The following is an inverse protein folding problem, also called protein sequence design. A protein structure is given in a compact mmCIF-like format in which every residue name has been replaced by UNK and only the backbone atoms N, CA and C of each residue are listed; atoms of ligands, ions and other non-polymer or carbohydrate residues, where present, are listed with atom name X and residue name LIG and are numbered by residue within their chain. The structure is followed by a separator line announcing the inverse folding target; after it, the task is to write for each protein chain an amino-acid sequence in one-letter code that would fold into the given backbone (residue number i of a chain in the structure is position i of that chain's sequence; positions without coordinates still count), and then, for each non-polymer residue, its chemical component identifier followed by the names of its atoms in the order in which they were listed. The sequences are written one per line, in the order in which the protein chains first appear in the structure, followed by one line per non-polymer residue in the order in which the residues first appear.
data_IF_420207861142
#
_entry.id   IF_420207861142
#
_cell.length_a   1.000
_cell.length_b   1.000
_cell.length_c   1.000
_cell.angle_alpha   90.00
_cell.angle_beta   90.00
_cell.angle_gamma   90.00
#
_symmetry.space_group_name_H-M   'P 1'
#
loop_
_entity.id
_entity.type
_entity.pdbx_description
1 polymer ?
#
# COMPACT_ATOMS: atom_id res chain seq x y z
N UNK A 1 -18.77 -22.44 -18.19
CA UNK A 1 -17.81 -21.69 -17.69
C UNK A 1 -16.60 -22.37 -17.09
N UNK A 2 -15.15 -22.03 -17.46
CA UNK A 2 -13.86 -22.54 -17.06
C UNK A 2 -14.05 -21.92 -16.03
N UNK A 3 -13.69 -23.22 -14.60
CA UNK A 3 -12.68 -22.97 -13.44
C UNK A 3 -11.87 -21.69 -13.47
N UNK A 4 -11.12 -21.16 -13.61
CA UNK A 4 -9.83 -20.45 -13.21
C UNK A 4 -9.64 -20.84 -11.68
N UNK A 5 -8.50 -21.87 -11.96
CA UNK A 5 -7.70 -21.97 -10.54
C UNK A 5 -6.44 -21.32 -10.31
N UNK A 6 -6.55 -21.42 -9.04
CA UNK A 6 -4.97 -20.48 -8.43
C UNK A 6 -3.46 -20.66 -8.95
N UNK A 7 -3.03 -21.52 -9.64
CA UNK A 7 -2.07 -22.00 -10.88
C UNK A 7 -2.70 -20.79 -11.98
N UNK A 8 -3.59 -20.86 -12.57
CA UNK A 8 -3.60 -19.70 -13.59
C UNK A 8 -3.41 -18.38 -13.54
N UNK A 9 -4.16 -17.71 -11.95
CA UNK A 9 -4.17 -16.69 -11.59
C UNK A 9 -2.71 -16.36 -10.77
N UNK A 10 -1.93 -17.23 -10.82
CA UNK A 10 -0.74 -16.43 -10.53
C UNK A 10 0.34 -16.70 -11.93
N UNK A 11 -0.22 -16.99 -13.07
CA UNK A 11 0.65 -16.76 -14.17
C UNK A 11 0.31 -16.04 -15.08
N UNK A 12 -0.91 -15.41 -15.02
CA UNK A 12 -1.86 -14.30 -15.71
C UNK A 12 -1.32 -13.19 -14.41
N UNK A 13 -1.20 -12.93 -13.52
CA UNK A 13 -0.98 -11.80 -12.89
C UNK A 13 0.90 -11.40 -12.63
N UNK A 14 1.55 -12.65 -12.82
CA UNK A 14 3.18 -12.60 -13.35
C UNK A 14 3.24 -11.73 -15.22
N UNK A 15 2.06 -11.90 -16.16
CA UNK A 15 2.23 -12.03 -17.08
C UNK A 15 2.11 -10.56 -17.45
N UNK A 16 1.35 -9.74 -17.25
CA UNK A 16 1.12 -8.17 -16.88
C UNK A 16 2.30 -7.54 -16.69
N UNK A 17 3.03 -7.94 -15.91
CA UNK A 17 4.17 -6.65 -16.04
C UNK A 17 5.79 -7.97 -16.82
N UNK A 18 5.41 -8.58 -17.49
CA UNK A 18 6.62 -8.71 -18.20
C UNK A 18 6.53 -8.64 -19.55
N UNK A 19 5.49 -8.31 -20.47
CA UNK A 19 5.27 -8.06 -21.59
C UNK A 19 5.84 -6.21 -22.18
N UNK A 20 6.76 -6.45 -21.44
CA UNK A 20 7.59 -4.68 -22.55
C UNK A 20 9.48 -5.24 -22.29
N UNK A 21 9.39 -6.34 -22.78
CA UNK A 21 11.22 -6.47 -23.51
C UNK A 21 11.09 -7.21 -24.74
N UNK A 22 11.32 -6.56 -25.89
CA UNK A 22 12.02 -7.40 -26.74
C UNK A 22 10.97 -8.14 -27.97
N UNK A 23 10.75 -7.38 -29.39
CA UNK A 23 10.73 -8.05 -30.84
C UNK A 23 11.43 -6.85 -31.71
N UNK A 24 12.19 -7.55 -32.66
CA UNK A 24 12.74 -6.88 -33.20
C UNK A 24 11.83 -6.54 -34.53
N UNK A 25 12.43 -4.99 -34.79
CA UNK A 25 11.58 -4.33 -36.07
C UNK A 25 11.97 -5.12 -37.19
N UNK A 26 10.56 -5.53 -38.26
CA UNK A 26 10.58 -5.56 -39.28
C UNK A 26 10.18 -4.43 -39.99
N UNK A 27 10.15 -3.40 -41.22
CA UNK A 27 9.97 -1.96 -41.73
C UNK A 27 8.61 -2.69 -42.51
N UNK A 28 7.90 -2.14 -42.20
CA UNK A 28 6.91 -1.76 -43.05
C UNK A 28 6.25 -0.14 -43.56
N UNK A 29 6.77 0.30 -44.47
CA UNK A 29 6.31 1.92 -45.52
C UNK A 29 4.99 1.74 -45.47
N UNK A 30 3.70 2.12 -44.87
CA UNK A 30 2.80 2.80 -45.61
C UNK A 30 1.81 4.23 -44.47
N UNK A 31 2.57 5.20 -45.59
CA UNK A 31 1.81 6.36 -45.19
C UNK A 31 0.25 6.46 -44.82
N UNK A 32 0.01 6.68 -43.77
CA UNK A 32 -1.09 7.20 -42.98
C UNK A 32 -0.90 8.54 -42.21
N UNK A 33 -2.15 9.00 -43.14
CA UNK A 33 -2.60 10.53 -42.71
C UNK A 33 -2.27 10.95 -41.48
N UNK A 34 -1.74 11.96 -41.15
CA UNK A 34 -1.70 12.54 -39.27
C UNK A 34 -3.47 13.43 -39.45
N UNK A 35 -4.17 11.99 -39.00
CA UNK A 35 -5.16 11.88 -37.94
C UNK A 35 -4.95 12.63 -37.00
N UNK A 36 -5.74 14.42 -36.30
CA UNK A 36 -5.67 14.85 -35.17
C UNK A 36 -5.62 13.47 -34.19
N UNK A 37 -4.79 13.64 -33.08
CA UNK A 37 -4.52 13.15 -31.97
C UNK A 37 -5.71 13.68 -31.21
N UNK A 38 -7.01 13.62 -30.93
CA UNK A 38 -7.82 14.67 -29.71
C UNK A 38 -6.89 14.24 -28.30
N UNK A 39 -6.34 14.93 -27.77
CA UNK A 39 -5.85 15.14 -26.58
C UNK A 39 -7.25 14.71 -25.74
N UNK A 40 -7.25 13.35 -25.62
CA UNK A 40 -8.17 12.65 -24.58
C UNK A 40 -7.70 13.20 -23.11
N UNK A 41 -8.73 13.81 -22.77
CA UNK A 41 -8.85 14.37 -21.03
C UNK A 41 -8.33 13.70 -20.39
N UNK A 42 -8.13 13.43 -19.20
CA UNK A 42 -7.70 12.32 -18.01
C UNK A 42 -9.42 11.83 -17.95
N UNK A 43 -9.63 10.37 -17.54
CA UNK A 43 -10.97 10.41 -16.86
C UNK A 43 -11.85 10.75 -16.24
N UNK A 44 -12.94 11.08 -16.22
CA UNK A 44 -13.41 11.39 -14.60
C UNK A 44 -13.43 10.80 -13.71
N UNK A 45 -14.06 11.20 -12.65
CA UNK A 45 -13.62 10.63 -11.54
C UNK A 45 -14.52 11.37 -10.09
N UNK A 46 -15.33 10.38 -9.27
CA UNK A 46 -16.32 11.16 -8.17
C UNK A 46 -15.68 11.50 -7.34
N UNK A 47 -14.22 11.86 -6.98
CA UNK A 47 -13.15 12.63 -6.11
C UNK A 47 -13.79 14.00 -5.59
N UNK A 48 -14.87 14.66 -6.27
CA UNK A 48 -15.94 16.02 -5.41
C UNK A 48 -16.21 15.25 -4.23
N UNK A 49 -16.95 13.92 -4.27
CA UNK A 49 -17.50 13.47 -3.43
C UNK A 49 -17.06 13.21 -2.00
N UNK A 50 -15.56 13.04 -1.98
CA UNK A 50 -14.91 13.21 -0.67
C UNK A 50 -14.95 14.61 0.14
N UNK A 51 -15.19 15.60 -0.63
CA UNK A 51 -15.31 16.73 -0.28
C UNK A 51 -16.57 16.69 0.61
N UNK A 52 -17.84 15.96 0.48
CA UNK A 52 -19.45 16.00 0.81
C UNK A 52 -18.96 15.23 2.63
N UNK A 53 -17.77 15.22 2.47
CA UNK A 53 -17.93 14.50 4.08
C UNK A 53 -16.78 15.56 4.90
N UNK A 54 -17.41 16.26 6.08
CA UNK A 54 -16.30 16.61 6.66
C UNK A 54 -15.39 16.01 7.32
N UNK A 55 -13.46 16.46 7.30
CA UNK A 55 -12.29 15.87 7.98
C UNK A 55 -12.75 15.92 9.44
N UNK A 56 -12.72 14.59 9.71
CA UNK A 56 -12.43 14.39 11.14
C UNK A 56 -11.35 14.50 11.87
N UNK A 57 -11.29 14.18 13.10
CA UNK A 57 -9.76 14.49 14.09
C UNK A 57 -8.85 13.64 13.69
N UNK A 58 -8.79 12.90 13.03
CA UNK A 58 -7.76 12.44 12.89
C UNK A 58 -7.41 12.24 11.34
N UNK A 59 -8.10 13.70 10.42
CA UNK A 59 -7.68 13.23 9.08
C UNK A 59 -6.74 13.61 8.72
N UNK A 60 -5.97 12.67 7.57
CA UNK A 60 -4.78 12.96 6.90
C UNK A 60 -4.43 14.31 7.16
N UNK A 61 -3.51 15.10 6.75
CA UNK A 61 -2.50 14.27 6.95
C UNK A 61 -1.81 13.90 8.87
N UNK A 62 -2.68 13.66 9.61
CA UNK A 62 -2.91 13.27 10.99
C UNK A 62 -1.89 14.51 12.05
N UNK A 63 -1.48 14.18 12.94
CA UNK A 63 -1.14 14.71 14.34
C UNK A 63 -0.13 15.65 13.91
N UNK A 64 0.93 14.85 12.89
CA UNK A 64 2.17 15.28 12.25
C UNK A 64 2.47 16.01 11.17
N UNK A 65 1.95 16.54 10.42
CA UNK A 65 2.06 17.10 9.03
C UNK A 65 3.60 17.38 8.86
N UNK A 66 4.06 16.63 7.74
CA UNK A 66 5.65 17.08 7.19
C UNK A 66 6.32 16.64 8.18
N UNK A 67 6.02 15.67 9.09
CA UNK A 67 7.16 15.09 10.28
C UNK A 67 7.29 13.82 9.63
N UNK A 68 8.50 13.26 9.40
CA UNK A 68 9.38 11.82 9.24
C UNK A 68 9.90 11.31 9.95
N UNK A 69 10.42 10.51 10.93
CA UNK A 69 11.79 9.54 11.30
C UNK A 69 11.95 8.84 10.15
N UNK A 70 13.17 8.54 10.07
CA UNK A 70 13.97 7.68 9.63
C UNK A 70 14.77 6.97 10.63
N UNK A 71 14.62 5.94 10.62
CA UNK A 71 15.65 5.17 11.64
C UNK A 71 16.46 3.80 11.26
N UNK A 72 17.95 4.07 11.16
CA UNK A 72 18.65 2.95 10.00
C UNK A 72 19.20 2.38 11.17
N UNK A 73 19.37 0.97 10.92
CA UNK A 73 20.21 -0.16 11.60
C UNK A 73 21.19 -1.03 10.66
N UNK A 74 22.62 -1.08 10.98
CA UNK A 74 22.87 -1.70 9.96
C UNK A 74 23.29 -3.71 10.35
N UNK A 75 22.85 -3.42 12.04
CA UNK A 75 22.73 -4.67 12.18
C UNK A 75 21.06 -5.59 12.43
N UNK A 76 20.49 -4.74 11.62
CA UNK A 76 19.02 -4.99 11.62
C UNK A 76 18.77 -6.44 10.61
N UNK A 77 19.54 -6.71 9.70
CA UNK A 77 19.82 -8.17 8.97
C UNK A 77 21.35 -8.84 9.11
N UNK A 78 21.30 -9.99 9.62
CA UNK A 78 22.36 -10.76 9.80
C UNK A 78 22.26 -12.20 9.27
N UNK A 79 23.00 -12.42 8.60
CA UNK A 79 23.44 -13.82 7.74
C UNK A 79 21.94 -13.82 6.89
N UNK A 80 21.80 -12.75 6.30
CA UNK A 80 20.56 -12.50 5.35
C UNK A 80 19.12 -13.40 6.09
N UNK A 81 19.13 -13.15 7.39
CA UNK A 81 17.89 -12.94 8.20
C UNK A 81 17.57 -11.62 9.12
N UNK A 82 16.39 -11.14 9.04
CA UNK A 82 16.21 -10.44 10.18
C UNK A 82 16.23 -10.35 11.59
N UNK A 83 16.70 -9.14 12.02
CA UNK A 83 16.98 -9.16 13.95
C UNK A 83 16.12 -8.71 14.40
N UNK A 84 14.79 -9.55 14.74
CA UNK A 84 13.69 -8.85 15.67
C UNK A 84 14.00 -7.93 16.49
N UNK A 85 14.81 -8.30 17.59
CA UNK A 85 15.08 -7.30 18.59
C UNK A 85 16.11 -5.73 17.46
N UNK A 86 16.39 -6.14 16.75
CA UNK A 86 17.05 -4.52 16.13
C UNK A 86 15.87 -3.16 15.14
N UNK A 87 14.77 -4.51 14.93
CA UNK A 87 13.52 -3.94 14.33
C UNK A 87 12.87 -3.31 15.76
N UNK A 88 12.71 -3.84 16.32
CA UNK A 88 11.85 -3.57 17.72
C UNK A 88 12.74 -2.26 18.45
N UNK A 89 13.64 -2.32 18.66
CA UNK A 89 14.66 -1.18 18.91
C UNK A 89 14.20 0.14 17.82
N UNK A 90 14.11 0.00 16.09
CA UNK A 90 14.21 0.72 15.72
C UNK A 90 12.78 1.22 14.94
N UNK A 91 11.67 0.25 15.59
CA UNK A 91 10.64 1.18 15.59
C UNK A 91 10.03 1.73 17.04
N UNK A 92 10.52 1.81 17.78
CA UNK A 92 10.38 1.97 19.17
C UNK A 92 11.11 3.60 19.36
N UNK A 93 12.49 3.45 18.46
CA UNK A 93 13.12 5.08 18.31
C UNK A 93 12.11 5.74 17.31
N UNK A 94 12.20 5.37 15.92
CA UNK A 94 10.90 5.88 15.40
C UNK A 94 9.93 6.72 15.80
N UNK A 95 9.24 6.15 17.14
CA UNK A 95 8.04 6.65 17.58
C UNK A 95 8.23 7.74 18.50
N UNK A 96 9.46 7.34 19.17
CA UNK A 96 9.98 8.56 20.09
C UNK A 96 10.47 9.62 19.08
N UNK A 97 10.78 9.55 18.27
CA UNK A 97 11.61 10.68 17.05
C UNK A 97 10.23 11.78 16.28
N UNK A 98 9.42 10.69 15.86
CA UNK A 98 7.99 11.18 15.40
C UNK A 98 7.52 11.88 16.14
N UNK A 99 6.86 11.45 17.93
CA UNK A 99 6.18 12.44 18.64
C UNK A 99 7.17 13.09 19.88
N UNK A 100 8.40 13.21 19.77
CA UNK A 100 9.18 13.54 20.64
C UNK A 100 9.11 13.17 22.22
N UNK A 101 8.10 11.88 22.53
CA UNK A 101 7.95 11.34 24.01
C UNK A 101 9.10 10.70 24.10
N UNK A 102 9.31 10.94 25.33
CA UNK A 102 10.07 10.28 26.40
C UNK A 102 10.45 9.08 26.86
N UNK A 103 8.82 8.03 26.68
CA UNK A 103 8.09 7.49 26.54
C UNK A 103 7.37 6.37 25.83
N UNK A 104 7.84 4.97 25.09
CA UNK A 104 7.19 4.32 24.21
C UNK A 104 5.79 4.22 24.00
N UNK A 105 4.94 3.91 25.24
CA UNK A 105 3.81 3.77 25.74
C UNK A 105 2.62 4.93 25.40
N UNK A 106 4.17 6.43 25.84
CA UNK A 106 3.17 7.91 25.68
C UNK A 106 3.02 7.83 24.68
N UNK A 107 4.47 7.20 23.40
CA UNK A 107 4.41 7.55 21.92
C UNK A 107 3.02 6.84 21.21
N UNK A 108 3.20 5.67 21.69
CA UNK A 108 1.95 4.66 20.97
C UNK A 108 0.55 5.82 21.17
N UNK A 109 0.38 6.29 22.80
CA UNK A 109 -0.80 6.18 22.81
C UNK A 109 -1.48 7.89 22.34
N UNK A 110 -0.63 8.30 21.66
CA UNK A 110 -0.52 9.65 20.94
C UNK A 110 -1.86 8.90 19.33
N UNK A 111 -1.75 7.89 19.01
CA UNK A 111 -2.57 7.52 18.00
C UNK A 111 -3.70 6.33 18.35
N UNK A 112 -3.38 5.41 19.87
CA UNK A 112 -4.29 4.71 19.44
C UNK A 112 -4.79 4.41 20.77
N UNK A 113 -5.85 3.76 21.47
CA UNK A 113 -6.03 3.90 22.93
C UNK A 113 -7.00 1.87 22.87
N UNK A 114 -6.72 1.88 24.14
CA UNK A 114 -7.90 0.82 24.48
C UNK A 114 -9.34 0.89 24.36
N UNK A 115 -10.33 -0.24 23.63
CA UNK A 115 -10.97 -0.46 23.56
C UNK A 115 -11.44 0.28 21.77
N UNK A 116 -9.84 0.74 20.92
CA UNK A 116 -10.43 1.00 19.72
C UNK A 116 -9.71 0.02 18.56
N UNK A 117 -10.74 -0.26 17.55
CA UNK A 117 -10.49 -1.40 17.11
C UNK A 117 -9.52 -1.18 15.96
N UNK A 118 -8.46 -1.12 15.98
CA UNK A 118 -7.33 -1.08 15.25
C UNK A 118 -6.59 -2.02 13.66
N UNK A 119 -6.39 -1.71 12.79
CA UNK A 119 -6.28 -2.77 12.09
C UNK A 119 -4.80 -2.32 11.30
N UNK A 120 -3.96 -3.35 11.12
CA UNK A 120 -2.89 -3.29 10.65
C UNK A 120 -2.59 -3.46 9.10
N UNK A 121 -2.74 -1.97 8.26
CA UNK A 121 -2.67 -2.84 6.58
C UNK A 121 -1.47 -3.29 6.29
N UNK A 122 -1.04 -4.53 6.11
CA UNK A 122 0.00 -5.05 5.06
C UNK A 122 0.01 -4.63 3.98
N UNK A 123 1.40 -5.46 3.17
CA UNK A 123 1.63 -5.53 1.68
C UNK A 123 2.21 -6.90 1.36
N UNK A 124 1.34 -7.91 1.27
CA UNK A 124 1.40 -9.50 0.77
C UNK A 124 1.84 -9.25 -0.39
N UNK A 125 1.50 -8.50 -1.44
CA UNK A 125 1.12 -8.84 -3.08
C UNK A 125 2.60 -9.22 -3.80
N UNK A 126 3.88 -9.29 -3.33
CA UNK A 126 4.76 -9.66 -3.86
C UNK A 126 4.78 -10.95 -3.72
N UNK A 127 4.41 -11.67 -2.58
CA UNK A 127 4.80 -13.24 -2.59
C UNK A 127 5.57 -13.19 -0.89
N UNK A 128 6.36 -14.11 -0.24
CA UNK A 128 6.94 -14.47 0.49
C UNK A 128 8.34 -13.76 0.26
N UNK A 129 8.70 -13.32 -0.66
CA UNK A 129 10.23 -12.85 -0.68
C UNK A 129 10.19 -11.44 -0.70
N UNK A 130 9.46 -11.28 -1.01
CA UNK A 130 8.73 -9.27 -0.29
C UNK A 130 7.79 -8.81 -0.42
N UNK A 131 6.93 -9.51 0.90
CA UNK A 131 6.15 -8.88 1.47
C UNK A 131 6.30 -8.03 2.78
N UNK A 132 4.93 -7.15 3.67
CA UNK A 132 5.71 -6.73 4.95
C UNK A 132 6.59 -7.93 5.61
N UNK A 133 7.67 -7.81 6.12
CA UNK A 133 8.33 -8.75 7.38
C UNK A 133 7.12 -9.19 8.35
N UNK A 134 7.31 -10.28 8.34
CA UNK A 134 6.83 -10.77 9.87
C UNK A 134 7.25 -10.24 11.49
N UNK A 135 8.51 -9.80 11.50
CA UNK A 135 9.49 -8.94 12.74
C UNK A 135 9.05 -7.80 12.40
N UNK A 136 8.39 -6.83 11.35
CA UNK A 136 8.29 -5.71 11.69
C UNK A 136 7.07 -5.76 12.33
N UNK A 137 5.63 -6.45 11.77
CA UNK A 137 4.26 -6.81 12.40
C UNK A 137 4.19 -6.86 13.77
N UNK A 138 5.46 -8.21 14.16
CA UNK A 138 5.44 -8.53 15.37
C UNK A 138 5.71 -7.36 16.45
N UNK A 139 6.80 -6.50 15.74
CA UNK A 139 7.48 -5.40 17.02
C UNK A 139 6.39 -4.29 17.16
N UNK A 140 5.53 -4.31 16.07
CA UNK A 140 4.27 -3.54 16.06
C UNK A 140 3.22 -3.92 17.02
N UNK A 141 2.76 -5.17 17.10
CA UNK A 141 1.85 -5.98 18.21
C UNK A 141 2.72 -5.98 19.49
N UNK A 142 3.99 -5.76 19.54
CA UNK A 142 4.14 -6.16 21.40
C UNK A 142 4.86 -4.77 21.39
N UNK A 143 4.77 -3.76 20.77
CA UNK A 143 4.92 -2.68 21.18
C UNK A 143 3.22 -1.99 21.83
N UNK A 144 2.45 -2.43 20.63
CA UNK A 144 0.61 -2.12 20.88
C UNK A 144 0.51 -2.50 21.88
N UNK A 145 1.23 -4.00 22.43
CA UNK A 145 0.91 -5.10 23.52
C UNK A 145 1.41 -4.09 25.28
N UNK A 146 2.29 -3.65 25.30
CA UNK A 146 2.84 -3.10 25.94
C UNK A 146 2.24 -1.51 26.54
N UNK A 147 1.85 -1.13 25.59
CA UNK A 147 1.34 0.62 25.41
C UNK A 147 -0.04 0.07 25.70
N UNK A 148 -1.03 -1.26 26.25
CA UNK A 148 -2.23 -1.70 26.95
C UNK A 148 -3.16 -1.77 25.43
N UNK A 149 -2.88 -2.05 24.36
CA UNK A 149 -4.00 -2.59 23.40
C UNK A 149 -4.05 -4.31 23.38
N UNK A 150 -5.36 -4.91 23.50
CA UNK A 150 -5.10 -6.39 23.45
C UNK A 150 -4.84 -6.39 22.07
N UNK A 151 -4.81 -7.84 21.75
CA UNK A 151 -4.50 -8.84 20.48
C UNK A 151 -5.94 -8.87 19.93
N UNK A 152 -6.84 -8.93 20.37
CA UNK A 152 -8.67 -8.95 20.11
C UNK A 152 -9.02 -7.72 19.40
N UNK A 153 -8.14 -6.61 19.85
CA UNK A 153 -8.69 -4.87 19.09
C UNK A 153 -7.96 -5.39 17.90
N UNK A 154 -6.98 -5.92 17.82
CA UNK A 154 -6.01 -5.53 16.24
C UNK A 154 -6.82 -7.11 15.45
N UNK A 155 -6.78 -6.43 14.18
CA UNK A 155 -6.73 -6.88 12.65
C UNK A 155 -5.91 -6.78 11.43
N UNK A 156 -5.29 -7.76 11.14
CA UNK A 156 -4.09 -7.49 10.47
C UNK A 156 -4.70 -7.90 8.96
N UNK A 157 -5.14 -7.02 7.67
CA UNK A 157 -5.68 -6.90 6.75
C UNK A 157 -5.11 -6.85 5.46
N UNK A 158 -5.44 -6.87 4.55
CA UNK A 158 -5.28 -6.78 2.45
C UNK A 158 -6.72 -6.70 2.41
N UNK A 159 -6.68 -6.43 0.91
CA UNK A 159 -7.53 -6.80 0.02
C UNK A 159 -8.19 -7.91 -0.52
N UNK A 160 -6.65 -8.72 -0.56
CA UNK A 160 -6.61 -10.07 -1.06
C UNK A 160 -6.52 -11.16 -0.07
N UNK A 161 -7.23 -11.82 0.80
CA UNK A 161 -7.16 -12.74 2.09
C UNK A 161 -6.02 -13.92 1.20
N UNK A 162 -6.03 -14.66 0.52
CA UNK A 162 -5.32 -15.72 0.37
C UNK A 162 -3.76 -15.11 0.08
N UNK A 163 -3.42 -13.91 -0.46
CA UNK A 163 -2.16 -13.26 -0.52
C UNK A 163 -1.70 -13.22 1.14
N UNK A 164 -2.19 -13.02 2.02
CA UNK A 164 -2.44 -12.80 3.59
C UNK A 164 -1.92 -14.20 3.75
N UNK A 165 -2.58 -15.18 3.53
CA UNK A 165 -2.35 -16.63 3.96
C UNK A 165 -1.06 -17.35 3.39
N UNK A 166 -0.81 -16.89 2.03
CA UNK A 166 0.38 -17.34 0.91
C UNK A 166 1.54 -17.05 1.82
N UNK A 167 1.82 -15.80 2.59
CA UNK A 167 3.03 -14.82 2.78
C UNK A 167 3.11 -15.50 4.67
N UNK A 168 2.04 -15.80 5.08
CA UNK A 168 1.64 -16.53 6.27
C UNK A 168 0.74 -15.66 7.31
N UNK A 169 0.42 -14.55 7.16
CA UNK A 169 -0.45 -14.18 7.89
C UNK A 169 -1.77 -14.89 8.14
N UNK A 170 -1.81 -15.80 9.07
CA UNK A 170 -2.40 -16.69 9.60
C UNK A 170 -3.09 -16.55 10.93
N UNK A 171 -4.39 -16.90 11.37
CA UNK A 171 -4.50 -17.01 13.13
C UNK A 171 -3.86 -17.82 13.77
N UNK A 172 -2.82 -19.14 12.83
CA UNK A 172 -2.00 -19.94 13.75
C UNK A 172 -0.67 -18.96 14.21
N UNK A 173 -0.17 -17.95 13.26
CA UNK A 173 0.93 -17.90 13.30
C UNK A 173 0.57 -16.11 14.38
N UNK A 174 -0.43 -15.85 13.92
CA UNK A 174 -0.93 -15.03 14.99
C UNK A 174 -2.33 -14.90 16.00
N UNK A 175 -2.31 -15.70 17.07
CA UNK A 175 -3.31 -16.06 17.48
C UNK A 175 -3.48 -14.89 18.31
N UNK A 176 -4.94 -14.67 18.33
CA UNK A 176 -6.07 -13.86 19.15
C UNK A 176 -6.05 -12.59 18.25
N UNK A 177 -5.74 -12.43 17.12
CA UNK A 177 -6.01 -11.43 16.08
C UNK A 177 -6.46 -11.97 14.73
N UNK A 178 -7.59 -11.20 14.79
CA UNK A 178 -8.15 -11.17 13.46
C UNK A 178 -7.02 -10.99 12.34
N UNK A 179 -7.77 -12.33 11.11
CA UNK A 179 -6.87 -11.88 10.45
C UNK A 179 -7.87 -11.93 8.73
N UNK A 180 -7.85 -10.82 7.71
CA UNK A 180 -8.82 -10.87 6.80
C UNK A 180 -8.18 -9.93 5.61
N UNK A 181 -9.42 -10.39 4.17
CA UNK A 181 -9.03 -9.73 3.16
C UNK A 181 -10.88 -9.54 2.75
N UNK A 182 -10.61 -8.49 1.99
CA UNK A 182 -11.85 -8.46 1.24
C UNK A 182 -12.36 -9.22 0.04
N UNK A 183 -11.15 -9.55 -0.36
CA UNK A 183 -11.23 -11.02 -1.79
C UNK A 183 -11.20 -11.84 -1.31
N UNK A 184 -12.11 -13.06 -1.07
CA UNK A 184 -11.92 -14.20 -0.13
C UNK A 184 -12.18 -15.42 -1.09
N UNK A 185 -11.18 -16.41 -1.01
CA UNK A 185 -11.74 -17.70 -1.78
C UNK A 185 -11.77 -18.91 -1.08
N UNK A 186 -12.40 -19.67 -1.63
CA UNK A 186 -12.85 -21.44 -0.61
C UNK A 186 -11.88 -22.04 -0.80
N UNK A 187 -12.02 -22.86 0.25
CA UNK A 187 -10.73 -24.38 0.46
C UNK A 187 -10.35 -24.39 -1.16
N UNK A 188 -11.44 -24.75 -2.39
CA UNK A 188 -10.97 -25.08 -3.61
C UNK A 188 -9.91 -23.97 -4.44
N UNK A 189 -10.16 -22.99 -3.74
CA UNK A 189 -9.31 -21.77 -4.24
C UNK A 189 -10.00 -21.28 -5.57
N UNK A 190 -11.27 -21.34 -5.09
CA UNK A 190 -12.67 -20.62 -6.04
C UNK A 190 -12.43 -19.34 -5.64
N UNK A 191 -13.18 -18.00 -6.40
CA UNK A 191 -13.81 -17.00 -6.21
C UNK A 191 -15.12 -16.66 -6.24
N UNK A 192 -15.66 -17.62 -6.63
CA UNK A 192 -17.09 -17.93 -7.06
C UNK A 192 -17.67 -18.72 -5.95
N UNK A 193 -19.13 -18.63 -5.22
CA UNK A 193 -19.69 -19.29 -4.42
C UNK A 193 -20.60 -20.37 -6.00
N UNK A 194 -21.58 -21.61 -5.13
CA UNK A 194 -22.31 -22.43 -6.09
C UNK A 194 -23.05 -21.54 -6.58
N UNK A 195 -23.70 -20.20 -5.63
CA UNK A 195 -24.79 -19.44 -6.91
C UNK A 195 -24.15 -18.13 -7.92
N UNK A 196 -22.70 -18.65 -8.17
CA UNK A 196 -22.21 -17.41 -9.13
C UNK A 196 -21.67 -16.06 -8.41
N UNK A 197 -21.91 -16.04 -7.62
CA UNK A 197 -21.42 -14.63 -6.41
C UNK A 197 -19.77 -14.80 -5.86
N UNK A 198 -19.37 -13.92 -6.40
CA UNK A 198 -17.82 -12.89 -5.91
C UNK A 198 -18.13 -13.48 -4.08
N UNK A 199 -17.19 -14.27 -3.82
CA UNK A 199 -17.14 -14.77 -2.67
C UNK A 199 -16.69 -13.14 -1.64
N UNK A 200 -16.57 -12.53 -2.11
CA UNK A 200 -15.71 -11.43 -1.31
C UNK A 200 -17.05 -10.09 -1.29
N UNK A 201 -17.69 -10.50 -2.19
CA UNK A 201 -18.70 -9.48 -2.59
C UNK A 201 -19.67 -8.87 -1.37
N UNK A 202 -19.80 -10.16 -0.09
CA UNK A 202 -20.56 -9.62 1.15
C UNK A 202 -19.44 -8.61 2.05
N UNK A 203 -18.08 -8.33 1.75
CA UNK A 203 -16.79 -7.48 2.17
C UNK A 203 -16.87 -6.13 1.75
N UNK A 204 -17.62 -5.57 0.60
CA UNK A 204 -17.67 -4.19 0.29
C UNK A 204 -18.97 -4.19 0.66
N UNK A 205 -18.66 -2.58 0.90
CA UNK A 205 -19.84 -1.23 1.20
C UNK A 205 -20.22 -0.52 0.16
N UNK A 206 -21.39 -1.01 -0.12
CA UNK A 206 -21.80 -0.40 -1.50
C UNK A 206 -22.55 1.31 -1.54
N UNK A 207 -22.39 1.94 -0.16
CA UNK A 207 -22.39 3.18 0.24
C UNK A 207 -21.31 4.05 0.16
N UNK A 208 -20.52 3.06 -0.15
CA UNK A 208 -18.84 3.77 -0.22
C UNK A 208 -18.12 3.39 -1.31
N UNK A 209 -18.15 4.38 -2.00
CA UNK A 209 -17.44 3.68 -3.57
C UNK A 209 -16.42 5.18 -4.01
N UNK A 210 -15.26 4.85 -4.92
CA UNK A 210 -14.62 5.46 -5.81
C UNK A 210 -14.69 5.18 -7.79
N UNK A 211 -15.91 6.16 -7.79
CA UNK A 211 -16.18 5.44 -9.50
C UNK A 211 -15.75 6.75 -10.46
N UNK A 212 -14.85 5.67 -11.61
CA UNK A 212 -14.05 6.55 -12.35
C UNK A 212 -14.59 6.34 -13.83
N UNK A 213 -14.11 6.48 -14.75
CA UNK A 213 -15.14 6.94 -15.81
C UNK A 213 -13.96 5.93 -16.66
N UNK A 214 -13.54 4.35 -16.53
CA UNK A 214 -12.82 3.79 -17.21
C UNK A 214 -13.32 2.59 -16.86
N UNK A 215 -13.41 1.82 -18.38
CA UNK A 215 -13.91 0.39 -17.75
C UNK A 215 -12.74 -0.38 -18.43
N UNK A 216 -12.61 -1.49 -17.08
CA UNK A 216 -11.74 -2.31 -17.61
C UNK A 216 -12.17 -3.39 -18.89
N UNK A 217 -11.07 -4.10 -19.58
CA UNK A 217 -11.28 -5.72 -20.35
C UNK A 217 -12.03 -6.47 -19.88
N UNK A 218 -13.08 -6.85 -20.15
CA UNK A 218 -13.62 -7.95 -19.74
C UNK A 218 -12.94 -9.05 -20.00
N UNK A 219 -12.76 -9.71 -19.58
CA UNK A 219 -11.35 -11.21 -19.49
C UNK A 219 -12.06 -12.36 -18.21
N UNK A 220 -12.15 -13.40 -18.91
CA UNK A 220 -12.17 -14.29 -17.51
C UNK A 220 -11.57 -14.45 -16.26
N UNK A 221 -10.20 -13.46 -16.33
CA UNK A 221 -9.58 -13.50 -15.17
C UNK A 221 -9.80 -11.90 -14.67
N UNK A 222 -10.65 -10.76 -14.81
CA UNK A 222 -10.40 -9.72 -14.43
C UNK A 222 -11.95 -9.54 -13.94
N UNK A 223 -12.93 -10.50 -14.53
CA UNK A 223 -14.74 -10.48 -14.32
C UNK A 223 -14.88 -11.02 -13.08
N UNK A 224 -14.03 -11.70 -12.37
CA UNK A 224 -13.84 -12.16 -10.92
C UNK A 224 -13.75 -10.62 -10.01
N UNK A 225 -13.26 -10.10 -10.00
CA UNK A 225 -13.05 -8.52 -9.65
C UNK A 225 -13.89 -7.30 -9.87
N UNK A 226 -14.56 -7.50 -11.55
CA UNK A 226 -15.67 -6.48 -11.26
C UNK A 226 -17.17 -6.85 -10.87
N UNK A 227 -16.97 -5.71 -9.94
CA UNK A 227 -18.29 -5.37 -9.40
C UNK A 227 -19.39 -3.92 -9.79
N UNK A 228 -20.64 -4.42 -10.35
CA UNK A 228 -21.65 -3.93 -10.89
C UNK A 228 -21.21 -2.87 -12.10
N UNK A 229 -20.75 -3.71 -13.01
CA UNK A 229 -20.33 -2.97 -14.09
C UNK A 229 -19.09 -2.14 -14.44
N UNK A 230 -18.59 -2.05 -13.49
CA UNK A 230 -17.02 -2.42 -13.91
C UNK A 230 -16.45 -1.18 -13.77
N UNK A 231 -17.53 0.39 -14.02
CA UNK A 231 -16.69 1.78 -12.89
C UNK A 231 -16.97 1.94 -11.70
N UNK A 232 -17.48 1.11 -11.31
CA UNK A 232 -17.25 1.32 -9.31
C UNK A 232 -16.48 0.44 -8.62
N UNK A 233 -15.63 1.05 -7.79
CA UNK A 233 -14.32 0.66 -6.59
C UNK A 233 -15.24 0.74 -5.43
N UNK A 234 -15.65 -0.60 -4.59
CA UNK A 234 -16.18 -0.12 -3.61
C UNK A 234 -15.14 -0.19 -2.64
N UNK A 235 -15.28 0.41 -1.52
CA UNK A 235 -14.30 0.56 -0.13
C UNK A 235 -14.77 -0.97 0.45
N UNK A 236 -14.06 -1.41 1.15
CA UNK A 236 -14.06 -2.65 1.86
C UNK A 236 -14.86 -2.26 3.41
N UNK A 237 -16.02 -2.91 3.68
CA UNK A 237 -16.27 -2.85 5.13
C UNK A 237 -15.38 -3.24 6.64
N UNK A 238 -14.32 -3.80 5.85
CA UNK A 238 -13.06 -3.43 6.84
C UNK A 238 -12.78 -2.30 7.83
N UNK A 239 -12.68 -1.39 6.29
CA UNK A 239 -12.43 0.34 6.89
C UNK A 239 -13.71 1.03 7.22
N UNK A 240 -14.90 0.69 6.26
CA UNK A 240 -16.10 1.03 6.87
C UNK A 240 -16.98 1.11 8.13
N UNK A 241 -16.61 0.42 8.51
CA UNK A 241 -17.69 -0.58 9.69
C UNK A 241 -16.72 -1.28 10.79
N UNK A 242 -15.71 -1.95 10.30
CA UNK A 242 -14.96 -2.53 11.56
C UNK A 242 -14.06 -2.30 12.26
N UNK A 243 -13.55 -1.10 11.59
CA UNK A 243 -11.84 -0.50 12.10
C UNK A 243 -12.30 0.97 12.36
N UNK A 244 -12.08 1.20 13.72
CA UNK A 244 -11.73 2.84 14.14
C UNK A 244 -10.48 3.78 13.85
N UNK A 245 -9.42 2.99 14.02
CA UNK A 245 -7.85 3.03 13.44
C UNK A 245 -7.19 2.17 12.29
N UNK A 246 -5.95 2.71 11.50
CA UNK A 246 -5.59 2.03 11.30
C UNK A 246 -3.76 2.77 10.84
N UNK A 247 -3.28 1.69 11.22
CA UNK A 247 -1.74 1.86 11.56
C UNK A 247 -0.83 1.11 9.77
N UNK A 248 -0.54 1.85 8.93
CA UNK A 248 0.08 1.17 7.84
C UNK A 248 0.71 1.08 7.62
N UNK A 249 1.42 -0.33 7.23
CA UNK A 249 2.84 -1.09 7.62
C UNK A 249 3.01 -1.62 5.85
N UNK A 250 3.51 -0.27 5.02
CA UNK A 250 4.36 -0.83 3.18
C UNK A 250 5.44 -1.47 3.42
N UNK A 251 5.94 -2.09 2.27
CA UNK A 251 7.05 -2.50 2.30
C UNK A 251 8.05 -1.49 1.07
N UNK A 252 9.05 -0.82 1.43
CA UNK A 252 9.79 -0.20 0.63
C UNK A 252 10.70 -0.91 -0.59
N UNK A 253 9.61 -0.42 -1.57
CA UNK A 253 9.78 -0.70 -3.19
C UNK A 253 9.66 -0.22 -4.03
N UNK A 254 10.72 -0.27 -5.18
CA UNK A 254 10.05 0.44 -6.59
C UNK A 254 8.73 0.30 -7.16
N UNK A 255 8.68 1.03 -7.54
CA UNK A 255 6.98 0.62 -8.44
C UNK A 255 7.49 1.48 -10.02
N UNK A 256 8.21 1.30 -11.14
CA UNK A 256 8.20 1.69 -12.24
C UNK A 256 9.31 2.42 -12.30
N UNK A 257 8.73 4.49 -12.35
CA UNK A 257 9.47 5.30 -12.04
C UNK A 257 9.48 5.76 -10.81
N UNK A 258 8.55 5.71 -10.09
CA UNK A 258 8.28 6.09 -8.96
C UNK A 258 8.56 4.70 -7.27
N UNK A 259 7.49 5.06 -6.39
CA UNK A 259 7.32 4.12 -5.60
C UNK A 259 6.24 3.54 -5.23
N UNK A 260 5.81 2.01 -4.16
CA UNK A 260 4.46 1.71 -4.01
C UNK A 260 4.79 1.60 -2.34
N UNK A 261 4.53 2.56 -1.99
CA UNK A 261 4.40 3.22 -0.48
C UNK A 261 3.23 3.12 0.30
N UNK A 262 3.09 3.93 0.94
CA UNK A 262 1.83 4.49 2.11
C UNK A 262 0.23 4.95 1.17
N UNK A 263 0.55 5.45 0.56
CA UNK A 263 -0.38 6.04 -0.46
C UNK A 263 -1.47 4.87 -1.47
N UNK A 264 -0.14 4.01 -2.14
CA UNK A 264 -0.74 3.20 -2.73
C UNK A 264 -1.03 2.11 -2.15
N UNK A 265 -0.53 1.43 -0.86
CA UNK A 265 -0.78 0.50 -0.34
C UNK A 265 -2.33 0.42 0.43
N UNK A 266 -2.83 2.02 1.03
CA UNK A 266 -3.79 2.27 1.39
C UNK A 266 -4.87 2.30 0.51
N UNK A 267 -4.27 2.95 -0.88
CA UNK A 267 -5.55 3.55 -1.63
C UNK A 267 -6.42 1.99 -2.74
N UNK A 268 -5.29 1.34 -2.97
CA UNK A 268 -5.59 0.04 -3.82
C UNK A 268 -6.00 -1.15 -2.52
N UNK A 269 -5.20 -1.11 -1.89
CA UNK A 269 -6.07 -1.81 -0.65
C UNK A 269 -7.54 -1.50 0.00
N UNK A 270 -7.90 -0.57 -0.06
CA UNK A 270 -9.29 -0.14 0.46
C UNK A 270 -10.65 -0.32 -0.48
N UNK A 271 -10.29 -0.84 -1.79
CA UNK A 271 -11.11 -0.96 -2.76
C UNK A 271 -11.37 -1.84 -3.74
N UNK A 272 -12.30 -2.55 -4.26
CA UNK A 272 -12.55 -3.49 -5.10
C UNK A 272 -12.37 -2.82 -6.35
N UNK A 273 -12.17 -3.78 -7.64
CA UNK A 273 -12.12 -3.91 -8.62
C UNK A 273 -11.01 -2.75 -8.90
N UNK A 274 -10.11 -2.44 -8.83
CA UNK A 274 -8.17 -1.80 -9.24
C UNK A 274 -7.89 -1.93 -10.32
N UNK A 275 -7.83 -3.26 -10.96
CA UNK A 275 -7.04 -3.94 -12.14
C UNK A 275 -7.31 -2.81 -13.43
N UNK A 276 -8.41 -1.75 -13.41
CA UNK A 276 -8.75 -0.98 -14.65
C UNK A 276 -8.30 0.22 -14.57
N UNK A 277 -7.57 0.69 -13.44
CA UNK A 277 -7.22 1.97 -12.48
C UNK A 277 -6.09 1.85 -12.62
N UNK A 278 -4.84 0.55 -12.53
CA UNK A 278 -3.55 0.30 -12.78
C UNK A 278 -2.78 1.06 -14.22
N UNK A 279 -3.81 0.92 -15.17
CA UNK A 279 -3.33 1.22 -16.65
C UNK A 279 -3.10 3.14 -16.89
N UNK A 280 -4.56 3.29 -16.53
CA UNK A 280 -5.19 4.52 -17.03
C UNK A 280 -5.36 5.76 -15.68
N UNK A 281 -5.49 5.31 -14.45
CA UNK A 281 -5.91 6.04 -13.11
C UNK A 281 -5.06 5.82 -12.28
N UNK A 282 -3.63 5.53 -12.14
CA UNK A 282 -2.52 4.91 -11.35
C UNK A 282 -2.65 6.23 -10.42
N UNK A 283 -1.69 7.28 -10.45
CA UNK A 283 -1.70 8.42 -9.67
C UNK A 283 -2.21 8.73 -9.02
N UNK A 284 -3.94 9.33 -9.85
CA UNK A 284 -5.35 9.59 -9.30
C UNK A 284 -5.88 9.00 -8.06
N UNK A 285 -5.92 7.53 -8.51
CA UNK A 285 -6.21 6.30 -7.87
C UNK A 285 -5.34 6.51 -6.49
N UNK A 286 -4.09 6.57 -6.01
CA UNK A 286 -3.46 6.57 -4.94
C UNK A 286 -3.80 7.71 -4.65
N UNK A 287 -3.72 8.88 -4.98
CA UNK A 287 -4.02 10.32 -3.91
C UNK A 287 -5.72 10.34 -4.06
N UNK A 288 -6.76 10.10 -4.37
CA UNK A 288 -8.01 10.37 -4.52
C UNK A 288 -8.70 9.34 -3.76
N UNK A 289 -8.34 8.07 -3.73
CA UNK A 289 -9.22 6.90 -2.54
C UNK A 289 -8.91 7.52 -1.11
N UNK A 290 -7.82 7.84 -0.94
CA UNK A 290 -6.97 8.17 0.23
C UNK A 290 -7.71 9.64 0.82
N UNK A 291 -8.20 10.46 -0.02
CA UNK A 291 -9.48 11.64 0.20
C UNK A 291 -10.62 10.73 0.90
N UNK A 292 -10.94 9.97 0.44
CA UNK A 292 -12.65 9.46 1.16
C UNK A 292 -12.50 9.29 2.55
N UNK A 293 -13.46 9.64 3.20
CA UNK A 293 -13.60 9.11 4.80
C UNK A 293 -12.90 8.15 5.44
N UNK A 294 -13.36 6.73 4.52
CA UNK A 294 -13.04 5.52 5.06
C UNK A 294 -11.50 5.69 5.12
N UNK A 295 -10.81 5.82 4.79
CA UNK A 295 -9.48 6.03 4.61
C UNK A 295 -8.68 7.15 5.14
N UNK A 296 -9.25 8.67 4.59
CA UNK A 296 -8.39 9.65 5.13
C UNK A 296 -8.44 9.75 6.52
N UNK A 297 -9.99 9.19 7.24
CA UNK A 297 -10.24 9.99 8.63
C UNK A 297 -9.73 8.74 9.99
N UNK A 298 -9.44 7.58 9.12
CA UNK A 298 -9.11 6.63 9.99
C UNK A 298 -7.15 5.93 10.04
N UNK A 299 -6.67 6.59 8.96
CA UNK A 299 -5.07 6.53 8.87
C UNK A 299 -4.37 7.39 10.00
N UNK A 300 -3.80 7.07 10.88
CA UNK A 300 -3.24 7.47 12.15
C UNK A 300 -1.43 6.95 11.80
N UNK A 301 -1.25 6.80 11.72
CA UNK A 301 0.36 6.33 11.47
C UNK A 301 0.52 5.42 10.43
N UNK A 302 1.73 5.86 9.64
CA UNK A 302 2.66 4.73 8.54
C UNK A 302 4.00 4.51 8.99
N UNK A 303 4.18 2.77 9.10
CA UNK A 303 5.28 2.23 9.35
C UNK A 303 6.05 1.73 8.13
N UNK A 304 6.70 2.51 7.35
CA UNK A 304 7.27 1.60 6.07
C UNK A 304 8.63 0.65 6.53
N UNK A 305 8.68 -0.36 6.48
CA UNK A 305 9.00 -1.60 6.32
C UNK A 305 9.69 -1.78 4.82
N UNK A 306 11.03 -0.93 5.65
CA UNK A 306 12.68 -0.66 4.74
C UNK A 306 13.76 -1.64 5.29
N UNK A 307 13.47 -2.60 6.32
CA UNK A 307 14.71 -3.96 6.64
C UNK A 307 14.88 -4.13 5.02
N UNK A 308 14.17 -4.98 4.21
CA UNK A 308 14.25 -5.55 3.31
C UNK A 308 13.79 -5.16 2.01
N UNK A 309 13.76 -4.61 0.89
CA UNK A 309 13.33 -4.33 -0.50
C UNK A 309 13.62 -4.12 -2.05
N UNK A 310 13.03 -4.13 -2.48
CA UNK A 310 13.75 -4.05 -3.97
C UNK A 310 13.46 -2.79 -4.76
N UNK A 311 15.15 -2.54 -5.05
CA UNK A 311 15.07 -0.59 -6.00
C UNK A 311 14.53 -1.00 -7.18
N UNK A 312 14.66 -1.50 -8.10
CA UNK A 312 14.07 -1.99 -9.39
C UNK A 312 13.20 -3.04 -10.04
N UNK A 313 12.44 -3.10 -10.83
CA UNK A 313 11.64 -3.67 -11.34
C UNK A 313 11.00 -4.27 -10.71
N UNK A 314 9.90 -3.25 -9.54
CA UNK A 314 9.00 -3.23 -8.87
C UNK A 314 7.88 -3.62 -9.63
N UNK A 315 6.37 -3.03 -8.98
CA UNK A 315 6.04 -3.29 -7.84
C UNK A 315 6.21 -5.00 -7.40
N UNK A 316 6.24 -6.00 -7.89
CA UNK A 316 6.41 -7.55 -7.74
C UNK A 316 7.85 -7.80 -7.36
N UNK A 317 8.13 -8.66 -7.01
CA UNK A 317 9.19 -9.72 -6.80
C UNK A 317 10.46 -9.61 -7.81
N UNK A 318 11.59 -8.88 -7.87
CA UNK A 318 12.44 -8.92 -8.79
C UNK A 318 13.89 -9.70 -7.80
N UNK A 319 14.45 -10.76 -7.72
CA UNK A 319 15.59 -10.61 -6.80
C UNK A 319 16.81 -10.24 -7.55
N UNK A 320 16.75 -10.11 -8.24
CA UNK A 320 18.18 -9.15 -8.64
C UNK A 320 18.65 -7.87 -8.31
N UNK A 321 17.39 -7.52 -7.82
CA UNK A 321 17.31 -6.01 -7.11
C UNK A 321 17.01 -5.74 -5.77
N UNK A 322 16.85 -6.73 -5.25
CA UNK A 322 16.75 -6.87 -3.61
C UNK A 322 18.14 -6.53 -3.13
N UNK A 323 17.60 -5.91 -1.71
CA UNK A 323 18.35 -4.81 -0.79
C UNK A 323 17.97 -4.51 0.29
N UNK A 324 19.23 -4.83 1.53
CA UNK A 324 19.17 -4.36 2.30
C UNK A 324 19.16 -2.46 2.61
N UNK A 325 17.86 -2.33 2.95
CA UNK A 325 18.25 -0.70 3.50
C UNK A 325 17.81 -0.35 4.83
N UNK A 326 17.98 -1.68 5.40
CA UNK A 326 17.91 -1.33 7.04
C UNK A 326 17.71 -0.27 7.56
N UNK A 327 16.45 -0.19 7.10
CA UNK A 327 15.39 1.47 7.73
C UNK A 327 13.97 1.01 7.92
N UNK A 328 13.62 2.00 9.01
CA UNK A 328 12.28 2.00 9.16
C UNK A 328 12.26 3.77 9.09
N UNK A 329 10.53 3.96 8.03
CA UNK A 329 10.75 5.19 7.96
C UNK A 329 9.07 5.26 8.89
N UNK A 330 8.56 6.15 9.79
CA UNK A 330 7.29 6.34 10.63
C UNK A 330 7.12 7.64 10.14
N UNK A 331 5.71 8.04 9.82
CA UNK A 331 5.34 9.19 9.76
C UNK A 331 3.83 9.00 9.79
N UNK A 332 3.18 10.25 10.28
CA UNK A 332 1.30 10.49 9.97
C UNK A 332 0.94 10.57 9.00
N UNK A 333 1.98 11.88 8.32
CA UNK A 333 1.74 12.13 6.75
C UNK A 333 2.60 10.83 6.20
N UNK A 334 1.23 10.31 5.01
CA UNK A 334 1.27 9.19 4.07
C UNK A 334 2.07 10.10 2.94
N UNK A 335 1.94 11.11 2.87
CA UNK A 335 2.45 12.22 1.40
C UNK A 335 4.10 12.33 1.66
N UNK A 336 4.18 12.52 2.67
CA UNK A 336 5.73 13.30 2.76
C UNK A 336 6.63 11.81 3.50
N UNK A 337 5.46 10.53 4.13
CA UNK A 337 6.41 9.11 3.97
C UNK A 337 6.47 8.81 2.39
N UNK A 338 5.99 8.72 1.73
CA UNK A 338 5.82 7.97 0.53
C UNK A 338 7.26 9.03 -0.43
N UNK A 339 7.03 10.59 0.02
CA UNK A 339 8.12 11.30 -0.66
C UNK A 339 9.92 10.54 0.27
N UNK A 340 10.04 10.76 1.20
CA UNK A 340 10.80 10.80 1.70
C UNK A 340 11.61 8.70 1.51
N UNK A 341 10.86 7.82 1.09
CA UNK A 341 10.65 6.59 0.39
C UNK A 341 10.66 6.49 -0.71
N UNK A 342 10.73 7.32 -1.38
CA UNK A 342 11.25 7.71 -2.75
C UNK A 342 12.64 8.52 -2.97
N UNK A 343 12.98 8.99 -2.14
CA UNK A 343 14.61 9.79 -2.24
C UNK A 343 15.32 8.84 -1.69
N UNK A 344 15.17 7.49 -1.01
CA UNK A 344 15.93 6.65 -0.59
C UNK A 344 16.23 5.80 -1.83
N UNK A 345 14.86 5.12 -2.40
CA UNK A 345 14.66 4.63 -3.58
C UNK A 345 15.67 4.92 -4.57
N UNK A 346 15.36 6.07 -5.16
CA UNK A 346 15.99 6.87 -6.13
C UNK A 346 17.75 7.16 -5.73
N UNK A 347 17.97 7.15 -4.82
CA UNK A 347 19.39 7.28 -4.25
C UNK A 347 19.82 6.01 -4.43
N UNK A 348 19.68 4.86 -4.24
CA UNK A 348 19.90 3.42 -4.10
C UNK A 348 19.93 3.62 -6.12
N UNK A 349 18.99 3.86 -6.99
CA UNK A 349 18.75 3.43 -8.22
C UNK A 349 20.18 4.42 -8.91
N UNK A 350 20.36 5.46 -8.21
CA UNK A 350 21.47 5.98 -8.95
C UNK A 350 22.66 5.46 -8.23
N UNK A 351 23.03 5.17 -7.20
CA UNK A 351 24.17 4.51 -6.78
C UNK A 351 24.57 2.64 -7.91
N UNK A 352 23.58 2.20 -8.12
CA UNK A 352 23.32 1.55 -8.71
C UNK A 352 23.49 1.54 -10.27
N UNK A 353 23.97 2.68 -10.80
CA UNK A 353 24.12 3.44 -11.97
C UNK A 353 22.77 3.26 -13.00
N UNK A 354 21.66 2.94 -12.24
CA UNK A 354 19.87 2.65 -13.28
C UNK A 354 19.58 4.03 -13.68
N UNK A 355 19.72 4.97 -13.08
CA UNK A 355 18.96 6.29 -13.12
C UNK A 355 20.39 7.22 -12.90
N UNK A 356 20.01 8.59 -13.58
CA UNK A 356 20.83 9.66 -13.01
C UNK A 356 20.56 10.50 -12.47
N UNK A 357 19.01 10.70 -12.51
CA UNK A 357 18.27 11.90 -11.42
C UNK A 357 16.78 11.50 -11.40
N UNK A 358 16.09 11.80 -10.19
CA UNK A 358 14.44 12.24 -10.37
C UNK A 358 13.64 12.65 -11.52
N UNK A 359 12.63 11.82 -11.50
CA UNK A 359 12.10 12.07 -12.64
C UNK A 359 10.90 13.08 -12.01
N UNK A 360 10.10 14.29 -12.66
CA UNK A 360 9.17 14.75 -11.70
C UNK A 360 7.72 14.25 -11.99
N UNK A 361 7.56 12.94 -13.42
CA UNK A 361 6.09 12.21 -13.03
C UNK A 361 6.13 11.34 -11.97
N UNK A 362 7.33 10.87 -11.66
CA UNK A 362 7.53 9.82 -10.41
C UNK A 362 6.86 10.49 -9.14
N UNK A 363 6.86 12.15 -9.27
CA UNK A 363 5.91 12.29 -7.92
C UNK A 363 4.88 12.95 -8.33
N UNK A 364 3.88 12.68 -9.08
CA UNK A 364 2.40 12.94 -9.58
C UNK A 364 1.56 12.88 -8.81
N UNK A 365 1.51 11.55 -7.80
CA UNK A 365 0.74 11.20 -7.62
C UNK A 365 0.86 11.25 -6.09
N UNK A 366 1.57 11.92 -5.61
CA UNK A 366 1.97 12.74 -4.07
C UNK A 366 1.87 14.19 -4.41
N UNK A 367 1.89 14.86 -5.80
CA UNK A 367 1.94 16.26 -6.05
C UNK A 367 -0.06 16.33 -5.73
N UNK A 368 -0.17 15.38 -6.17
CA UNK A 368 -1.94 15.24 -6.22
C UNK A 368 -2.21 15.36 -5.20
N UNK A 369 -2.07 14.41 -4.02
CA UNK A 369 -2.44 14.22 -2.59
C UNK A 369 -2.10 15.25 -2.04
N UNK A 370 -1.40 16.05 -1.98
CA UNK A 370 -0.42 17.21 -1.29
C UNK A 370 -1.88 18.14 -1.54
N UNK A 371 -2.08 18.53 -3.09
CA UNK A 371 -3.34 19.53 -3.90
C UNK A 371 -4.72 18.82 -3.34
N UNK A 372 -4.79 17.99 -2.62
CA UNK A 372 -6.68 17.55 -1.65
C UNK A 372 -6.23 17.45 -0.40
N UNK A 373 -5.06 18.49 0.23
CA UNK A 373 -4.93 18.45 1.90
C UNK A 373 -4.69 16.92 2.61
N UNK A 374 -3.98 15.92 1.78
CA UNK A 374 -3.49 14.79 2.57
C UNK A 374 -1.97 14.82 3.07
N UNK A 375 -1.52 15.45 2.62
CA UNK A 375 -0.07 15.80 3.09
C UNK A 375 0.97 16.80 2.37
N UNK A 376 1.96 16.31 3.05
CA UNK A 376 3.31 17.48 2.30
C UNK A 376 4.07 16.56 1.25
N UNK A 377 4.45 17.08 0.14
CA UNK A 377 4.71 16.17 -1.08
C UNK A 377 6.56 17.37 -1.54
N UNK A 378 6.30 18.69 -1.20
CA UNK A 378 7.46 19.05 -1.37
C UNK A 378 8.51 18.88 -0.09
N UNK A 379 9.52 18.43 -0.83
CA UNK A 379 10.73 17.84 0.34
C UNK A 379 11.40 19.14 1.24
N UNK A 380 11.58 19.96 0.93
CA UNK A 380 11.79 21.41 1.70
C UNK A 380 11.33 21.50 2.50
N UNK A 381 9.77 21.31 2.74
CA UNK A 381 8.65 21.27 4.07
C UNK A 381 8.45 20.28 4.64
N UNK A 382 9.37 19.43 4.79
CA UNK A 382 9.35 18.00 5.72
C UNK A 382 10.27 18.11 6.13
N UNK A 383 10.07 17.84 7.67
CA UNK A 383 10.69 17.92 8.91
C UNK A 383 11.56 16.24 9.29
N UNK A 384 12.49 16.13 8.76
CA UNK A 384 13.18 14.37 8.49
C UNK A 384 13.40 14.41 10.00
N UNK A 385 13.40 13.74 10.46
CA UNK A 385 14.38 13.34 11.57
C UNK A 385 14.99 11.87 11.84
N UNK A 386 16.25 11.81 10.88
CA UNK A 386 17.16 10.71 10.72
C UNK A 386 18.06 10.48 11.79
N UNK A 387 17.86 9.22 12.73
CA UNK A 387 18.82 8.25 13.50
C UNK A 387 19.46 7.21 13.06
N UNK A 388 20.58 6.75 13.42
CA UNK A 388 21.68 5.76 13.46
C UNK A 388 21.45 5.07 14.45
N UNK A 389 20.97 4.03 14.68
CA UNK A 389 21.86 3.26 15.71
C UNK A 389 22.73 2.08 15.21
N UNK A 390 23.18 2.22 16.30
CA UNK A 390 24.74 1.65 16.15
C UNK A 390 25.25 0.34 15.95
#
# INVERSE_FOLDING_TARGET
MNQVNRRNFLRLAGAGAAAAAAAPVAQAMGQATAGQQQQQGKPDTNIADAAKTPRGPNAMPGLYPGRVAVVKNSASVKDNAIVEQQVYDMIARSMLELTGEKRLKKAWRKFVSPGERIGLKVNPVAGKSLSTSHEVVRAVIAQLGESGIERSQLTIWDRREFELTDVGFTAENYPGIRIVGTEQMDKDGLYYGKDGKLYGEHMIDRDWYYWADVEGEYDEYTMPYMVNGGKYSYFTKILTQDLDKIINIPILKNAGMTVTLALKNLAFGAISNTGRLHAKLWNETCAQVCAFAPVRDKVVLNIVDGIKGCFNGGPGANPQFFCDYNTIIAGTDAVAVDRIGYDIVLAKRIAEGLQKEGSPTALEFMLQAERLGLGVADRTKINLKEVILG
#
